data_IF_278015471282
#
_entry.id   IF_278015471282
#
_cell.length_a   1.000
_cell.length_b   1.000
_cell.length_c   1.000
_cell.angle_alpha   90.00
_cell.angle_beta   90.00
_cell.angle_gamma   90.00
#
_symmetry.space_group_name_H-M   'P 1'
#
loop_
_entity.id
_entity.type
_entity.pdbx_description
1 polymer ?
#
# COMPACT_ATOMS: atom_id res chain seq x y z
N UNK A 1 31.72 -1.28 -11.12
CA UNK A 1 32.79 -0.02 -10.61
C UNK A 1 31.68 0.61 -9.89
N UNK A 2 32.07 1.57 -9.10
CA UNK A 2 31.02 2.88 -8.36
C UNK A 2 31.77 4.04 -8.68
N UNK A 3 30.71 4.48 -9.02
CA UNK A 3 31.14 6.60 -9.34
C UNK A 3 30.75 7.43 -8.38
N UNK A 4 31.05 7.46 -7.26
CA UNK A 4 30.57 9.01 -6.27
C UNK A 4 29.99 9.66 -6.69
N UNK A 5 30.01 10.51 -7.91
CA UNK A 5 30.09 11.70 -8.76
C UNK A 5 29.04 11.43 -9.00
N UNK A 6 28.34 10.88 -9.83
CA UNK A 6 27.18 10.28 -10.81
C UNK A 6 26.31 9.51 -9.54
N UNK A 7 26.25 8.83 -7.98
CA UNK A 7 25.98 7.77 -7.68
C UNK A 7 25.65 6.32 -8.44
N UNK A 8 26.33 5.91 -9.11
CA UNK A 8 25.96 4.96 -10.62
C UNK A 8 26.99 3.89 -9.83
N UNK A 9 26.30 2.65 -10.50
CA UNK A 9 27.17 1.49 -10.21
C UNK A 9 27.09 1.18 -12.15
N UNK A 10 28.26 0.50 -12.39
CA UNK A 10 28.22 -0.04 -13.77
C UNK A 10 28.72 -1.46 -13.45
N UNK A 11 28.10 -2.43 -14.11
CA UNK A 11 28.85 -3.66 -14.18
C UNK A 11 29.92 -4.21 -15.30
N UNK A 12 30.76 -4.90 -15.38
CA UNK A 12 30.96 -5.02 -16.55
C UNK A 12 30.59 -5.19 -17.92
N UNK A 13 29.33 -6.34 -17.90
CA UNK A 13 28.08 -6.00 -18.86
C UNK A 13 27.23 -5.13 -19.59
N UNK A 14 27.73 -3.84 -18.95
CA UNK A 14 27.20 -2.81 -19.43
C UNK A 14 25.90 -2.10 -18.63
N UNK A 15 25.51 -3.00 -17.88
CA UNK A 15 24.29 -2.39 -16.95
C UNK A 15 24.91 -1.45 -15.81
N UNK A 16 23.79 -0.64 -15.88
CA UNK A 16 24.27 0.37 -14.84
C UNK A 16 23.17 0.53 -13.55
N UNK A 17 23.00 0.81 -12.44
CA UNK A 17 22.29 1.20 -11.49
C UNK A 17 22.34 2.40 -10.93
N UNK A 18 21.59 3.12 -11.00
CA UNK A 18 21.72 4.88 -10.81
C UNK A 18 20.62 4.76 -9.33
N UNK A 19 21.61 5.47 -8.26
CA UNK A 19 20.62 5.87 -6.86
C UNK A 19 20.20 7.66 -6.93
N UNK A 20 18.98 7.31 -6.73
CA UNK A 20 18.38 8.84 -6.80
C UNK A 20 17.16 9.00 -5.73
N UNK A 21 16.94 10.03 -5.60
CA UNK A 21 15.80 10.63 -4.73
C UNK A 21 14.88 11.21 -5.13
N UNK A 22 13.74 11.37 -4.43
CA UNK A 22 12.32 12.14 -4.75
C UNK A 22 12.23 12.93 -3.47
N UNK A 23 11.79 14.45 -3.50
CA UNK A 23 11.85 15.04 -1.88
C UNK A 23 9.98 15.23 -2.07
N UNK A 24 10.29 15.83 -4.17
CA UNK A 24 8.98 16.71 -4.43
C UNK A 24 8.41 15.32 -5.43
N UNK A 25 7.11 15.98 -6.03
CA UNK A 25 6.56 15.94 -7.23
C UNK A 25 7.40 16.82 -8.11
N UNK A 26 7.77 17.91 -8.34
CA UNK A 26 8.43 18.37 -9.05
C UNK A 26 9.64 17.55 -9.53
N UNK A 27 10.18 16.81 -8.85
CA UNK A 27 11.07 16.16 -9.29
C UNK A 27 11.41 15.18 -10.17
N UNK A 28 9.93 14.64 -9.55
CA UNK A 28 9.59 13.70 -11.27
C UNK A 28 9.84 14.34 -12.42
N UNK A 29 10.29 15.33 -12.70
CA UNK A 29 10.51 16.14 -14.24
C UNK A 29 11.97 15.65 -14.48
N UNK A 30 12.83 15.29 -13.58
CA UNK A 30 14.38 14.72 -13.74
C UNK A 30 13.94 13.73 -14.83
N UNK A 31 12.57 13.06 -14.50
CA UNK A 31 13.22 11.87 -15.63
C UNK A 31 12.32 11.60 -16.35
N UNK A 32 12.02 12.89 -17.12
CA UNK A 32 11.01 13.13 -18.08
C UNK A 32 12.44 12.64 -19.19
N UNK A 33 11.85 11.88 -20.59
CA UNK A 33 12.47 11.24 -21.78
C UNK A 33 13.06 10.24 -21.20
N UNK A 34 13.07 10.14 -19.74
CA UNK A 34 14.31 9.03 -19.66
C UNK A 34 14.08 7.31 -19.50
N UNK A 35 14.07 6.40 -19.89
CA UNK A 35 13.74 4.95 -20.24
C UNK A 35 14.42 4.42 -18.98
N UNK A 36 13.96 3.29 -18.26
CA UNK A 36 14.12 1.98 -17.44
C UNK A 36 13.67 0.85 -17.62
N UNK A 37 14.87 -0.14 -17.65
CA UNK A 37 14.25 -1.72 -17.53
C UNK A 37 13.77 -2.28 -16.30
N UNK A 38 14.35 -1.55 -15.24
CA UNK A 38 13.99 -2.15 -13.24
C UNK A 38 13.64 -0.46 -12.73
N UNK A 39 13.06 -0.20 -11.75
CA UNK A 39 12.70 0.71 -10.89
C UNK A 39 12.64 0.21 -9.56
N UNK A 40 13.84 0.76 -8.76
CA UNK A 40 13.10 0.33 -7.40
C UNK A 40 13.08 1.45 -6.75
N UNK A 41 11.92 1.17 -5.81
CA UNK A 41 11.29 2.29 -4.25
C UNK A 41 11.87 2.12 -2.93
N UNK A 42 12.60 2.47 -2.46
CA UNK A 42 12.90 2.58 -0.54
C UNK A 42 11.43 3.23 -0.09
N UNK A 43 10.96 2.55 1.08
CA UNK A 43 10.42 3.13 1.71
C UNK A 43 8.94 3.82 1.29
N UNK A 44 8.05 3.13 0.41
CA UNK A 44 7.14 3.26 -0.63
C UNK A 44 6.04 4.20 0.73
N UNK A 45 5.58 4.04 1.43
CA UNK A 45 4.81 4.42 2.45
C UNK A 45 4.83 5.83 2.91
N UNK A 46 6.16 6.23 2.82
CA UNK A 46 6.41 7.47 3.08
C UNK A 46 5.97 8.61 1.66
N UNK A 47 5.48 8.03 0.51
CA UNK A 47 4.68 8.62 -0.07
C UNK A 47 2.75 8.84 -0.07
N UNK A 48 2.94 10.20 0.08
CA UNK A 48 1.52 10.10 0.46
C UNK A 48 0.23 9.79 -0.71
N UNK A 49 0.27 9.63 -1.46
CA UNK A 49 -0.17 8.81 -2.67
C UNK A 49 0.61 8.51 -3.99
N UNK A 50 -0.09 7.46 -4.65
CA UNK A 50 0.96 6.56 -5.78
C UNK A 50 1.49 7.89 -7.07
N UNK A 51 1.25 9.08 -7.05
CA UNK A 51 1.40 10.00 -7.91
C UNK A 51 3.01 9.69 -8.26
N UNK A 52 4.04 9.31 -7.33
CA UNK A 52 5.41 9.28 -7.99
C UNK A 52 5.45 7.60 -8.43
N UNK A 53 4.82 6.26 -8.04
CA UNK A 53 4.79 5.27 -8.60
C UNK A 53 4.11 5.07 -9.91
N UNK A 54 3.07 6.04 -10.17
CA UNK A 54 2.60 6.05 -11.52
C UNK A 54 3.20 6.55 -12.60
N UNK A 55 4.06 7.94 -12.22
CA UNK A 55 5.01 8.54 -12.89
C UNK A 55 5.96 7.99 -13.52
N UNK A 56 6.75 7.32 -12.83
CA UNK A 56 7.72 6.52 -12.27
C UNK A 56 7.27 4.98 -13.47
N UNK A 57 6.64 4.03 -13.34
CA UNK A 57 5.89 3.43 -13.95
C UNK A 57 5.69 3.44 -15.61
N UNK A 58 5.34 4.52 -15.81
CA UNK A 58 5.45 5.20 -16.76
C UNK A 58 6.52 5.41 -18.02
N UNK A 59 7.81 5.44 -17.02
CA UNK A 59 9.45 5.82 -17.54
C UNK A 59 9.98 4.36 -18.12
N UNK A 60 9.24 2.87 -16.75
CA UNK A 60 9.80 1.46 -17.74
C UNK A 60 9.59 1.09 -19.32
N UNK A 61 10.29 1.05 -20.03
CA UNK A 61 10.18 0.59 -20.94
C UNK A 61 11.69 -0.05 -21.49
N UNK A 62 11.67 -0.63 -22.72
CA UNK A 62 12.54 -1.16 -23.36
C UNK A 62 12.85 -1.39 -25.09
N UNK A 63 13.61 -0.98 -25.82
CA UNK A 63 13.48 -1.32 -27.14
C UNK A 63 14.21 -2.62 -27.51
N UNK A 64 15.12 -3.24 -26.20
CA UNK A 64 14.97 -4.57 -26.04
C UNK A 64 14.31 -5.75 -25.85
N UNK A 65 14.25 -6.36 -26.72
CA UNK A 65 12.93 -7.33 -26.46
C UNK A 65 13.47 -8.28 -25.25
N UNK A 66 14.62 -8.79 -24.98
CA UNK A 66 14.87 -9.95 -24.19
C UNK A 66 14.87 -8.53 -23.09
N UNK A 67 15.34 -7.56 -23.26
CA UNK A 67 15.07 -6.63 -21.51
C UNK A 67 14.01 -6.31 -21.09
N UNK A 68 12.82 -6.46 -22.55
CA UNK A 68 11.05 -6.34 -22.06
C UNK A 68 10.61 -6.99 -21.44
N UNK A 69 11.26 -8.08 -21.14
CA UNK A 69 10.84 -9.56 -20.75
C UNK A 69 11.00 -9.29 -19.23
N UNK A 70 11.86 -8.75 -18.56
CA UNK A 70 12.86 -8.23 -17.54
C UNK A 70 11.94 -6.96 -16.53
N UNK A 71 11.25 -6.27 -17.12
CA UNK A 71 10.64 -4.83 -17.14
C UNK A 71 9.87 -4.96 -15.61
N UNK A 72 10.17 -4.91 -14.87
CA UNK A 72 9.36 -4.22 -13.59
C UNK A 72 9.77 -2.88 -12.59
N UNK A 73 8.87 -3.10 -11.53
CA UNK A 73 8.87 -2.16 -10.31
C UNK A 73 9.23 -3.15 -8.92
N UNK A 74 10.17 -2.96 -7.99
CA UNK A 74 10.48 -3.40 -6.83
C UNK A 74 9.70 -1.89 -5.83
N UNK A 75 9.41 -2.17 -4.48
CA UNK A 75 9.53 -1.25 -3.61
C UNK A 75 9.87 -2.02 -2.57
N UNK A 76 10.45 -1.61 -1.09
CA UNK A 76 10.27 -2.07 -0.07
C UNK A 76 9.53 -1.18 0.92
N UNK A 77 8.96 -1.60 2.23
CA UNK A 77 8.27 -0.64 2.73
C UNK A 77 7.99 -1.37 4.32
N UNK A 78 7.53 -0.77 5.26
CA UNK A 78 6.78 -1.27 6.40
C UNK A 78 5.34 -0.58 6.52
N UNK A 79 4.34 -1.18 7.27
CA UNK A 79 3.29 -0.87 7.89
C UNK A 79 3.36 0.66 7.99
N UNK A 80 2.65 1.53 7.93
CA UNK A 80 2.67 2.88 8.73
C UNK A 80 3.07 3.73 7.07
N UNK A 81 3.41 4.94 7.81
CA UNK A 81 3.25 6.13 7.10
C UNK A 81 2.14 6.59 6.41
N UNK A 82 2.57 8.14 5.61
CA UNK A 82 1.28 8.98 4.95
C UNK A 82 0.33 8.16 3.65
N UNK A 83 1.24 6.81 3.23
CA UNK A 83 1.04 6.51 2.25
C UNK A 83 0.33 4.81 2.50
N UNK A 84 0.71 4.63 3.88
CA UNK A 84 -0.20 3.41 4.23
C UNK A 84 -1.36 2.78 3.71
N UNK A 85 -2.14 3.62 3.84
CA UNK A 85 -3.89 3.28 2.77
C UNK A 85 -3.70 2.96 1.44
N UNK A 86 -3.08 3.75 0.82
CA UNK A 86 -3.24 3.58 -0.65
C UNK A 86 -2.01 2.24 -1.10
N UNK A 87 -0.93 2.14 -0.45
CA UNK A 87 -0.35 1.11 -0.55
C UNK A 87 -0.96 -0.43 -0.51
N UNK A 88 -1.44 -0.56 0.95
CA UNK A 88 -2.15 -1.41 1.54
C UNK A 88 -3.44 -1.49 0.67
N UNK A 89 -4.30 -0.79 -0.20
CA UNK A 89 -5.02 -0.62 -1.40
C UNK A 89 -4.75 -1.49 -2.41
N UNK A 90 -3.61 -0.97 -2.74
CA UNK A 90 -3.01 -1.45 -3.91
C UNK A 90 -2.07 -3.07 -3.97
N UNK A 91 -1.61 -2.91 -2.72
CA UNK A 91 -0.82 -4.44 -2.83
C UNK A 91 -1.11 -5.25 -1.90
N UNK A 92 -1.81 -5.28 -0.63
CA UNK A 92 -2.06 -5.91 0.61
C UNK A 92 -3.37 -6.32 0.37
N UNK A 93 -4.51 -5.81 0.28
CA UNK A 93 -5.95 -6.11 0.60
C UNK A 93 -6.15 -7.10 -0.99
N UNK A 94 -5.72 -6.60 -2.16
CA UNK A 94 -6.56 -7.18 -3.44
C UNK A 94 -6.25 -9.00 -3.38
N UNK A 95 -4.48 -9.44 -2.73
CA UNK A 95 -4.80 -11.05 -2.89
C UNK A 95 -3.64 -11.31 -1.68
N UNK A 96 -4.01 -12.44 -1.00
CA UNK A 96 -2.84 -12.99 -0.14
C UNK A 96 -2.11 -12.89 -0.97
N UNK A 97 -1.14 -12.53 0.53
CA UNK A 97 0.58 -12.77 0.65
C UNK A 97 0.88 -13.78 -0.99
N UNK A 98 1.93 -13.41 -1.24
CA UNK A 98 2.43 -14.49 -2.04
C UNK A 98 1.75 -14.93 -3.10
N UNK A 99 0.90 -14.61 -3.26
CA UNK A 99 0.11 -14.68 -4.52
C UNK A 99 -0.12 -13.54 -5.54
N UNK A 100 0.21 -13.75 -6.94
CA UNK A 100 0.24 -12.89 -7.88
C UNK A 100 -1.06 -12.24 -8.58
N UNK A 101 -1.29 -10.91 -8.73
CA UNK A 101 -2.58 -11.08 -9.27
C UNK A 101 -2.52 -9.71 -10.58
N UNK A 102 -3.47 -9.77 -11.12
CA UNK A 102 -3.80 -8.42 -12.36
C UNK A 102 -4.28 -6.99 -11.51
N UNK A 103 -4.08 -6.03 -11.29
CA UNK A 103 -4.43 -4.92 -10.86
C UNK A 103 -5.29 -4.04 -11.62
N UNK A 104 -5.19 -3.95 -13.29
CA UNK A 104 -6.24 -3.18 -13.69
C UNK A 104 -6.89 -3.77 -15.02
N UNK A 105 -7.80 -4.07 -15.35
CA UNK A 105 -8.06 -3.88 -16.89
C UNK A 105 -8.30 -2.75 -17.58
N UNK A 106 -7.23 -2.94 -18.61
CA UNK A 106 -6.96 -1.44 -19.55
C UNK A 106 -7.81 -1.05 -20.12
N UNK A 107 -8.99 -1.71 -20.56
CA UNK A 107 -10.42 -0.85 -20.98
C UNK A 107 -11.19 -0.51 -20.81
N UNK A 108 -11.50 -1.19 -19.65
CA UNK A 108 -12.68 -1.03 -18.89
C UNK A 108 -12.04 0.22 -17.26
N UNK A 109 -10.83 -0.07 -16.92
CA UNK A 109 -10.74 0.91 -16.16
C UNK A 109 -10.36 -0.12 -14.56
N UNK A 110 -11.56 -0.57 -14.34
CA UNK A 110 -11.89 -1.61 -13.55
C UNK A 110 -10.34 -2.30 -12.50
N UNK A 111 -10.31 -2.33 -11.47
CA UNK A 111 -9.52 -2.79 -10.64
C UNK A 111 -9.72 -4.57 -10.47
N UNK A 112 -8.97 -5.65 -11.08
CA UNK A 112 -8.95 -7.09 -11.38
C UNK A 112 -8.30 -7.54 -10.70
N UNK A 113 -8.65 -9.09 -9.85
CA UNK A 113 -8.41 -9.31 -8.44
C UNK A 113 -8.38 -10.83 -9.13
N UNK A 114 -7.23 -11.11 -10.01
CA UNK A 114 -7.33 -12.62 -10.24
C UNK A 114 -5.72 -13.07 -9.94
N UNK A 115 -5.78 -14.06 -9.60
CA UNK A 115 -4.22 -14.73 -9.60
C UNK A 115 -3.70 -14.75 -11.04
N UNK A 116 -2.32 -14.64 -11.29
CA UNK A 116 -1.76 -15.04 -12.58
C UNK A 116 -2.25 -15.77 -14.00
N UNK A 117 -2.55 -17.22 -12.83
CA UNK A 117 -2.95 -18.38 -14.06
C UNK A 117 -4.12 -19.02 -14.25
N UNK A 118 -5.37 -17.62 -13.56
CA UNK A 118 -6.80 -17.78 -13.80
C UNK A 118 -6.85 -18.23 -15.53
N UNK A 119 -7.97 -18.69 -15.62
CA UNK A 119 -8.75 -19.09 -17.00
C UNK A 119 -9.44 -17.88 -17.26
N UNK A 120 -9.74 -17.55 -16.08
CA UNK A 120 -10.57 -16.14 -16.51
C UNK A 120 -9.88 -14.80 -16.92
N UNK A 121 -8.31 -14.65 -16.19
CA UNK A 121 -7.64 -13.68 -16.27
C UNK A 121 -7.62 -13.94 -18.57
N UNK A 122 -6.89 -15.29 -18.84
CA UNK A 122 -7.07 -15.67 -20.22
C UNK A 122 -7.87 -15.21 -21.10
N UNK A 123 -9.45 -15.63 -20.82
CA UNK A 123 -10.54 -15.43 -21.33
C UNK A 123 -10.53 -13.76 -21.73
N UNK A 124 -10.70 -13.17 -21.05
CA UNK A 124 -10.61 -11.29 -20.52
C UNK A 124 -9.48 -10.92 -21.47
N UNK A 125 -8.32 -11.80 -22.24
CA UNK A 125 -7.29 -10.95 -22.67
C UNK A 125 -6.38 -10.66 -21.58
N UNK A 126 -6.73 -10.74 -20.42
CA UNK A 126 -5.74 -10.12 -19.12
C UNK A 126 -4.42 -10.68 -19.32
N UNK A 127 -3.79 -11.83 -20.20
CA UNK A 127 -2.56 -12.31 -20.08
C UNK A 127 -1.84 -11.31 -21.19
N UNK A 128 -0.61 -11.26 -20.81
CA UNK A 128 0.58 -10.94 -21.78
C UNK A 128 0.69 -9.13 -21.01
N UNK A 129 1.72 -8.51 -21.76
CA UNK A 129 2.50 -7.25 -21.32
C UNK A 129 1.83 -6.45 -21.12
N UNK A 130 -0.06 -6.36 -21.29
CA UNK A 130 -0.66 -5.05 -21.34
C UNK A 130 -1.24 -5.20 -19.61
N UNK A 131 -1.02 -5.92 -18.38
CA UNK A 131 -1.64 -5.60 -17.54
C UNK A 131 -0.74 -5.75 -16.47
N UNK A 132 -0.40 -4.61 -15.61
CA UNK A 132 0.26 -4.54 -14.55
C UNK A 132 0.10 -5.50 -13.50
N UNK A 133 1.12 -6.73 -13.05
CA UNK A 133 0.87 -7.65 -12.21
C UNK A 133 1.70 -7.05 -11.05
N UNK A 134 0.87 -7.76 -9.88
CA UNK A 134 1.30 -7.39 -8.78
C UNK A 134 1.51 -8.22 -7.95
N UNK A 135 2.55 -8.19 -6.78
CA UNK A 135 2.59 -9.31 -5.43
C UNK A 135 2.79 -8.68 -4.44
N UNK A 136 1.98 -9.27 -3.36
CA UNK A 136 3.23 -8.82 -2.02
C UNK A 136 3.66 -9.87 -1.28
N UNK A 137 4.75 -9.59 -0.94
CA UNK A 137 5.58 -10.46 -0.14
C UNK A 137 6.11 -10.00 1.12
N UNK A 138 5.58 -10.78 2.02
CA UNK A 138 5.75 -10.50 3.20
C UNK A 138 7.31 -10.58 3.80
N UNK A 139 7.75 -9.77 5.04
CA UNK A 139 9.31 -10.00 5.13
C UNK A 139 9.00 -9.81 6.74
N UNK A 140 9.34 -10.28 7.68
CA UNK A 140 9.67 -10.75 9.10
C UNK A 140 11.13 -10.41 9.44
N UNK A 141 11.21 -10.05 10.76
CA UNK A 141 12.96 -9.92 10.98
C UNK A 141 13.27 -10.90 11.15
N UNK A 142 12.45 -12.35 11.25
CA UNK A 142 13.40 -14.08 11.60
C UNK A 142 13.42 -14.49 10.11
N UNK A 143 13.04 -13.32 8.93
CA UNK A 143 13.66 -13.80 7.57
C UNK A 143 14.99 -13.12 7.77
N UNK A 144 15.29 -12.29 8.06
CA UNK A 144 17.45 -11.85 8.05
C UNK A 144 17.59 -12.80 9.31
N UNK A 145 18.64 -13.71 8.74
CA UNK A 145 19.64 -14.19 9.27
C UNK A 145 20.76 -13.55 10.37
N UNK A 146 21.11 -12.50 10.01
CA UNK A 146 21.62 -11.13 10.26
C UNK A 146 21.33 -11.09 11.32
N UNK A 147 19.69 -10.61 11.27
CA UNK A 147 19.42 -9.79 12.76
C UNK A 147 18.47 -10.89 13.61
N UNK A 148 18.05 -12.15 13.12
CA UNK A 148 17.44 -13.09 13.66
C UNK A 148 17.96 -13.36 14.72
N UNK A 149 19.65 -12.88 15.30
CA UNK A 149 20.03 -13.47 16.46
C UNK A 149 20.57 -12.26 16.93
N UNK A 150 20.61 -11.42 16.77
CA UNK A 150 20.64 -9.87 17.50
C UNK A 150 19.56 -10.04 18.55
N UNK A 151 19.41 -10.44 19.39
CA UNK A 151 18.45 -10.64 20.72
C UNK A 151 18.50 -8.59 20.90
N UNK A 152 19.37 -8.37 20.83
CA UNK A 152 19.30 -6.54 21.38
C UNK A 152 18.39 -5.81 20.10
N UNK A 153 18.91 -6.06 18.99
CA UNK A 153 17.27 -5.44 18.15
C UNK A 153 16.32 -5.75 18.13
N UNK A 154 15.85 -7.06 18.24
CA UNK A 154 14.41 -7.94 18.83
C UNK A 154 13.91 -6.88 20.09
N UNK A 155 14.71 -6.72 21.02
CA UNK A 155 14.49 -6.52 22.22
C UNK A 155 14.06 -4.84 22.30
N UNK A 156 14.46 -3.71 21.44
CA UNK A 156 14.41 -2.77 21.01
C UNK A 156 13.05 -2.14 20.70
N UNK A 157 12.29 -3.19 19.59
CA UNK A 157 11.30 -3.47 18.81
C UNK A 157 10.81 -3.84 19.64
N UNK A 158 10.52 -4.89 20.71
CA UNK A 158 10.04 -5.06 21.94
C UNK A 158 9.22 -4.25 22.27
N UNK A 159 10.19 -3.33 22.84
CA UNK A 159 9.86 -2.03 24.00
C UNK A 159 8.92 -1.11 23.62
N UNK A 160 8.47 -1.09 22.22
CA UNK A 160 7.93 0.19 21.31
C UNK A 160 6.64 -0.04 22.12
N UNK A 161 5.74 1.09 21.87
CA UNK A 161 4.16 0.92 21.97
C UNK A 161 3.53 0.01 21.11
N UNK A 162 2.95 -0.85 21.52
CA UNK A 162 2.21 -2.07 20.87
C UNK A 162 1.93 -1.79 19.32
N UNK A 163 1.27 -1.06 18.87
CA UNK A 163 0.76 -0.39 17.90
C UNK A 163 2.12 -0.60 17.01
N UNK A 164 3.23 0.22 17.27
CA UNK A 164 4.61 0.28 16.64
C UNK A 164 5.21 -0.75 16.25
N UNK A 165 5.18 -1.84 17.70
CA UNK A 165 5.78 -3.03 17.27
C UNK A 165 4.75 -3.78 16.87
N UNK A 166 3.66 -4.01 16.52
CA UNK A 166 2.74 -4.50 15.14
C UNK A 166 3.30 -4.23 14.16
N UNK A 167 3.54 -2.81 13.92
CA UNK A 167 4.11 -2.32 12.19
C UNK A 167 5.42 -3.59 12.32
N UNK A 168 6.49 -2.92 12.79
CA UNK A 168 7.88 -2.97 12.49
C UNK A 168 8.62 -4.26 12.85
N UNK A 169 8.23 -4.90 14.20
CA UNK A 169 8.05 -6.58 14.00
C UNK A 169 7.01 -7.62 13.61
N UNK A 170 5.77 -7.10 13.31
CA UNK A 170 4.87 -8.16 12.90
C UNK A 170 4.50 -7.89 11.39
N UNK A 171 5.18 -6.44 11.11
CA UNK A 171 4.93 -6.13 9.33
C UNK A 171 2.81 -6.34 9.80
N UNK A 172 2.52 -5.84 10.53
CA UNK A 172 1.35 -5.74 10.33
C UNK A 172 0.47 -4.56 9.74
N UNK A 173 -0.18 -4.39 8.30
CA UNK A 173 -1.22 -4.03 7.71
C UNK A 173 -2.12 -3.26 8.21
N UNK A 174 -3.11 -4.28 9.14
CA UNK A 174 -3.88 -3.52 9.66
C UNK A 174 -4.13 -2.36 10.50
N UNK A 175 -2.85 -1.91 11.32
CA UNK A 175 -2.84 -1.23 12.45
C UNK A 175 -2.07 -0.27 11.33
N UNK A 176 -3.24 1.43 11.24
CA UNK A 176 -2.75 2.76 10.55
C UNK A 176 -1.52 3.72 11.19
N UNK A 177 -0.82 4.18 10.82
CA UNK A 177 -0.11 5.39 11.39
C UNK A 177 -1.11 6.84 10.99
N UNK A 178 -1.09 7.60 12.29
CA UNK A 178 -1.89 8.76 12.79
C UNK A 178 -3.54 8.32 12.72
N UNK A 179 -3.96 7.17 12.98
CA UNK A 179 -5.57 6.66 13.14
C UNK A 179 -5.31 7.37 14.72
N UNK A 180 -6.42 8.05 14.39
CA UNK A 180 -7.30 8.86 15.17
C UNK A 180 -7.49 8.15 16.64
N UNK A 181 -7.49 6.86 16.63
CA UNK A 181 -7.67 5.65 17.85
C UNK A 181 -6.63 4.90 17.38
N UNK A 182 -5.82 4.97 17.46
CA UNK A 182 -4.03 4.03 17.80
C UNK A 182 -4.44 2.82 18.07
N UNK A 183 -5.35 2.74 19.09
CA UNK A 183 -5.60 0.97 19.79
C UNK A 183 -6.89 0.62 18.93
N UNK A 184 -7.02 0.95 17.51
CA UNK A 184 -8.53 0.50 17.10
C UNK A 184 -8.00 -1.01 16.44
N UNK A 185 -8.56 -2.13 16.79
CA UNK A 185 -8.45 -3.16 16.34
C UNK A 185 -9.55 -3.74 15.87
N UNK A 186 -9.54 -3.92 14.82
CA UNK A 186 -10.62 -4.93 14.13
C UNK A 186 -11.48 -5.89 14.60
N UNK A 187 -10.66 -7.26 14.81
CA UNK A 187 -10.62 -8.10 16.04
C UNK A 187 -11.54 -8.00 17.52
N UNK A 188 -11.30 -7.01 17.70
CA UNK A 188 -11.77 -6.49 19.50
C UNK A 188 -12.93 -5.33 18.87
N UNK A 189 -12.59 -4.40 17.95
CA UNK A 189 -14.19 -3.13 18.02
C UNK A 189 -14.90 -3.30 16.94
N UNK A 190 -15.21 -4.73 15.91
CA UNK A 190 -15.92 -4.94 14.73
C UNK A 190 -16.49 -5.88 14.82
N UNK A 191 -18.15 -6.08 15.33
CA UNK A 191 -18.71 -6.69 16.06
C UNK A 191 -19.32 -7.36 14.40
N UNK A 192 -19.48 -8.66 14.98
CA UNK A 192 -20.79 -9.48 13.81
C UNK A 192 -22.35 -8.14 14.04
N UNK A 193 -22.56 -8.06 12.57
CA UNK A 193 -23.92 -7.63 12.29
C UNK A 193 -25.18 -7.73 13.61
N UNK A 194 -26.09 -7.27 13.96
CA UNK A 194 -27.27 -7.96 15.03
C UNK A 194 -27.92 -6.61 14.62
N UNK A 195 -29.27 -6.46 15.07
CA UNK A 195 -30.34 -5.62 15.49
C UNK A 195 -30.07 -4.97 16.55
N UNK A 196 -30.10 -3.70 16.43
CA UNK A 196 -30.39 -2.70 16.85
C UNK A 196 -31.43 -2.69 18.00
N UNK A 197 -31.39 -2.54 19.02
CA UNK A 197 -32.85 -2.70 19.94
C UNK A 197 -33.47 -1.37 19.69
N UNK A 198 -34.99 -0.79 19.92
CA UNK A 198 -35.67 0.34 19.54
C UNK A 198 -35.68 0.45 20.58
N UNK A 199 -35.35 0.38 21.61
CA UNK A 199 -35.32 1.33 23.37
C UNK A 199 -34.16 1.64 23.40
N UNK A 200 -32.80 0.88 22.73
CA UNK A 200 -31.66 1.78 22.98
C UNK A 200 -31.38 3.47 22.71
N UNK A 201 -30.70 4.27 22.85
CA UNK A 201 -30.84 5.70 22.84
C UNK A 201 -30.11 5.80 21.27
N UNK A 202 -30.43 6.06 20.56
CA UNK A 202 -29.74 6.88 19.06
C UNK A 202 -29.58 7.79 18.79
N UNK A 203 -28.00 8.35 17.90
CA UNK A 203 -28.17 9.41 17.79
C UNK A 203 -27.20 9.50 16.63
N UNK A 204 -26.69 10.62 16.21
CA UNK A 204 -25.71 10.72 14.95
C UNK A 204 -24.95 11.77 15.17
N UNK A 205 -23.87 11.94 14.61
CA UNK A 205 -22.61 13.02 14.15
C UNK A 205 -22.01 13.21 12.91
N UNK A 206 -22.21 14.18 12.45
CA UNK A 206 -21.38 14.64 11.28
C UNK A 206 -20.33 15.67 11.32
N UNK A 207 -19.22 15.07 10.43
CA UNK A 207 -18.03 16.08 10.20
C UNK A 207 -18.09 16.69 8.82
N UNK A 208 -18.85 18.10 8.89
CA UNK A 208 -18.62 18.68 7.38
C UNK A 208 -17.48 18.89 6.76
N UNK A 209 -17.21 18.38 5.64
CA UNK A 209 -15.74 18.58 4.85
C UNK A 209 -16.34 19.34 3.90
N UNK A 210 -15.50 20.96 3.89
CA UNK A 210 -15.92 21.81 3.02
C UNK A 210 -14.69 21.35 1.80
N UNK A 211 -14.52 21.31 0.75
CA UNK A 211 -13.83 20.36 -0.28
C UNK A 211 -12.98 19.17 -0.03
N UNK A 212 -13.36 18.21 1.38
CA UNK A 212 -13.32 17.12 1.71
C UNK A 212 -14.71 16.31 1.84
N UNK A 213 -14.01 14.80 2.06
CA UNK A 213 -15.09 14.31 2.25
C UNK A 213 -16.50 14.95 3.75
N UNK A 214 -17.58 14.84 3.45
CA UNK A 214 -18.53 14.59 4.71
C UNK A 214 -18.66 13.49 5.48
N UNK A 215 -18.43 12.94 6.57
CA UNK A 215 -18.41 11.92 6.83
C UNK A 215 -20.28 12.39 7.95
N UNK A 216 -20.82 10.91 8.06
CA UNK A 216 -21.55 10.91 8.59
C UNK A 216 -21.80 9.74 9.78
N UNK A 217 -22.42 9.42 10.85
CA UNK A 217 -22.05 8.15 11.94
C UNK A 217 -23.17 8.09 12.43
N UNK A 218 -24.28 7.17 12.53
CA UNK A 218 -25.02 6.69 13.69
C UNK A 218 -24.74 6.07 14.44
N UNK A 219 -25.02 6.15 16.01
CA UNK A 219 -24.21 5.56 17.29
C UNK A 219 -25.86 5.02 17.57
N UNK A 220 -25.55 3.95 18.41
CA UNK A 220 -26.97 3.14 19.60
C UNK A 220 -25.81 3.24 20.64
N UNK A 221 -26.59 3.80 22.01
CA UNK A 221 -25.70 3.24 23.25
C UNK A 221 -26.38 2.21 24.35
N UNK A 222 -25.58 0.98 24.17
CA UNK A 222 -26.03 -0.19 25.14
C UNK A 222 -26.91 -0.05 26.16
N UNK A 223 -27.42 -0.51 27.01
CA UNK A 223 -27.46 -0.33 28.60
C UNK A 223 -26.49 -0.38 29.52
N UNK A 224 -25.20 -1.01 29.04
CA UNK A 224 -23.78 -0.98 29.74
C UNK A 224 -22.90 -0.24 28.95
N UNK A 225 -23.93 1.39 28.51
CA UNK A 225 -23.24 2.24 28.04
C UNK A 225 -21.52 2.25 27.09
N UNK A 226 -22.25 0.74 26.20
CA UNK A 226 -21.27 0.74 25.28
C UNK A 226 -21.87 2.07 23.73
N UNK A 227 -21.25 2.33 23.19
CA UNK A 227 -21.23 3.13 21.97
C UNK A 227 -21.27 2.26 20.95
N UNK A 228 -22.32 1.61 19.75
CA UNK A 228 -22.35 0.75 18.89
C UNK A 228 -22.09 1.68 17.87
N UNK A 229 -21.82 1.80 16.78
CA UNK A 229 -21.41 2.42 15.05
C UNK A 229 -22.33 1.37 14.44
N UNK A 230 -23.74 1.74 13.99
CA UNK A 230 -24.44 0.70 12.92
C UNK A 230 -24.08 1.18 11.66
N UNK A 231 -24.18 2.65 11.57
CA UNK A 231 -24.20 2.70 10.13
C UNK A 231 -23.23 3.75 9.58
N UNK A 232 -22.21 3.89 8.49
CA UNK A 232 -21.25 5.18 8.31
C UNK A 232 -21.74 5.63 7.02
N UNK A 233 -21.30 6.45 6.86
CA UNK A 233 -21.74 7.40 5.38
C UNK A 233 -20.50 8.27 5.25
N UNK A 234 -19.81 8.20 4.06
CA UNK A 234 -18.94 9.50 3.29
C UNK A 234 -19.23 9.63 2.43
N UNK A 235 -19.84 11.16 2.27
CA UNK A 235 -20.34 12.05 1.22
C UNK A 235 -19.93 12.74 1.02
N UNK A 236 -19.09 12.86 -0.83
CA UNK A 236 -18.57 13.88 -1.54
C UNK A 236 -19.42 15.03 -1.56
N UNK A 237 -18.90 16.15 -1.25
CA UNK A 237 -19.49 17.74 -1.52
C UNK A 237 -19.60 17.88 -3.27
N UNK A 238 -20.17 17.61 -3.85
CA UNK A 238 -20.64 17.63 -5.15
C UNK A 238 -20.68 19.60 -4.96
N UNK A 239 -19.33 20.14 -5.40
CA UNK A 239 -19.90 21.43 -6.37
C UNK A 239 -20.91 21.48 -6.78
N UNK A 240 -22.04 22.84 -5.79
CA UNK A 240 -23.07 23.13 -6.64
C UNK A 240 -22.41 24.43 -7.61
#
# INVERSE_FOLDING_TARGET
>A
KFNEREKTWRAPCGASLWMSYLEREDDLTRYQGQAFNWIGFDELTQWPDSTAWDYMRSRLRSADPELSKTIGMRATTNPGGRGHSWVKKMFIDPAPPNTTFWAKNQETGEDLRWPADSKFAVENNCVGDRMFQRRFIPASLRDNPYLAGDGMYEANLLSLPEAQRRRLLEGDWSVAEGAAFSEWMPDKHVVKPYDIPHSWAKFRACDYGYGSMTAVLWFAVAPDEQIVIYRGQLIMASTW
#
